data_IF_826740886305
#
_entry.id   IF_826740886305
#
_cell.length_a   1.000
_cell.length_b   1.000
_cell.length_c   1.000
_cell.angle_alpha   90.00
_cell.angle_beta   90.00
_cell.angle_gamma   90.00
#
_symmetry.space_group_name_H-M   'P 1'
#
loop_
_entity.id
_entity.type
_entity.pdbx_description
1 polymer ?
#
# COMPACT_ATOMS: atom_id res chain seq x y z
N UNK A 1 18.13 53.07 39.78
CA UNK A 1 17.58 52.29 39.97
C UNK A 1 17.84 50.99 39.03
N UNK A 2 18.82 50.47 39.16
CA UNK A 2 19.49 49.93 37.71
C UNK A 2 19.20 48.55 38.00
N UNK A 3 18.27 47.29 38.08
CA UNK A 3 17.78 46.06 38.32
C UNK A 3 18.47 44.88 37.29
N UNK A 4 19.81 44.45 37.24
CA UNK A 4 20.63 43.48 37.20
C UNK A 4 19.91 42.03 37.45
N UNK A 5 19.72 41.16 36.00
CA UNK A 5 19.15 39.89 35.89
C UNK A 5 20.49 39.47 35.01
N UNK A 6 21.15 38.79 36.01
CA UNK A 6 21.85 37.48 35.35
C UNK A 6 21.52 36.26 34.94
N UNK A 7 22.10 35.45 34.01
CA UNK A 7 21.19 34.46 33.18
C UNK A 7 22.01 33.32 34.52
N UNK A 8 21.28 32.44 34.28
CA UNK A 8 21.34 30.57 34.77
C UNK A 8 21.22 29.92 33.29
N UNK A 9 22.64 29.45 32.69
CA UNK A 9 22.97 28.18 32.25
C UNK A 9 23.35 27.36 33.06
N UNK A 10 22.64 25.96 33.15
CA UNK A 10 22.85 24.48 33.41
C UNK A 10 22.36 23.48 33.68
N UNK A 11 21.61 22.74 33.16
CA UNK A 11 22.39 21.43 31.81
C UNK A 11 21.04 20.06 32.30
N UNK A 12 21.01 19.65 31.37
CA UNK A 12 20.79 17.90 31.15
C UNK A 12 19.47 17.96 31.61
N UNK A 13 18.69 17.18 30.87
CA UNK A 13 18.62 15.91 30.28
C UNK A 13 18.09 15.90 29.18
N UNK A 14 19.27 14.67 27.93
CA UNK A 14 19.15 14.46 26.86
C UNK A 14 17.91 13.07 27.02
N UNK A 15 17.35 13.40 26.22
CA UNK A 15 16.00 11.96 25.63
C UNK A 15 15.81 12.69 24.36
N UNK A 16 16.75 12.89 23.07
CA UNK A 16 16.55 12.66 22.20
C UNK A 16 15.99 11.06 21.54
N UNK A 17 14.93 11.15 21.19
CA UNK A 17 14.29 9.19 20.80
C UNK A 17 14.72 9.26 18.94
N UNK A 18 15.34 8.47 18.99
CA UNK A 18 16.22 8.42 17.44
C UNK A 18 15.53 8.34 16.52
N UNK A 19 15.57 9.27 15.35
CA UNK A 19 14.89 8.59 14.08
C UNK A 19 15.68 7.00 13.80
N UNK A 20 15.12 6.13 13.70
CA UNK A 20 15.69 5.16 12.81
C UNK A 20 15.40 5.48 11.48
N UNK A 21 16.66 5.13 10.48
CA UNK A 21 16.29 5.22 8.74
C UNK A 21 16.16 3.90 8.64
N UNK A 22 15.24 3.75 7.61
CA UNK A 22 15.20 2.81 6.68
C UNK A 22 14.07 3.03 5.87
N UNK A 23 14.63 2.59 4.52
CA UNK A 23 15.34 2.77 3.39
C UNK A 23 15.03 2.80 2.41
N UNK A 24 16.43 4.43 1.67
CA UNK A 24 15.81 4.54 0.42
C UNK A 24 16.12 3.27 -0.71
N UNK A 25 15.49 2.83 -1.23
CA UNK A 25 15.36 1.93 -2.97
C UNK A 25 14.22 0.59 -2.91
N UNK A 26 13.76 1.32 -4.05
CA UNK A 26 13.67 0.53 -5.16
C UNK A 26 13.62 1.49 -6.07
N UNK A 27 14.30 2.13 -6.94
CA UNK A 27 13.96 2.39 -8.87
C UNK A 27 13.71 1.01 -8.88
N UNK A 28 12.75 0.46 -10.14
CA UNK A 28 12.41 -0.41 -10.82
C UNK A 28 11.37 -0.55 -11.24
N UNK A 29 10.36 0.50 -11.78
CA UNK A 29 9.19 -0.05 -12.79
C UNK A 29 9.35 0.94 -13.69
N UNK A 30 10.19 0.87 -14.42
CA UNK A 30 10.46 1.70 -15.73
C UNK A 30 11.03 1.03 -16.63
N UNK A 31 10.46 -0.11 -17.54
CA UNK A 31 11.23 -0.72 -19.00
C UNK A 31 10.80 -2.39 -19.02
N UNK A 32 9.46 -2.36 -19.13
CA UNK A 32 8.86 -3.59 -19.89
C UNK A 32 7.60 -3.65 -20.56
N UNK A 33 7.54 -2.28 -20.75
CA UNK A 33 6.08 -1.39 -22.11
C UNK A 33 6.47 -1.09 -23.24
N UNK A 34 7.55 -1.61 -24.02
CA UNK A 34 7.74 -1.06 -25.20
C UNK A 34 8.74 -2.20 -26.44
N UNK A 35 8.02 -2.31 -27.23
CA UNK A 35 8.82 -3.53 -28.62
C UNK A 35 8.26 -5.14 -28.65
N UNK A 36 7.48 -5.04 -29.44
CA UNK A 36 6.57 -6.34 -29.33
C UNK A 36 5.55 -6.33 -30.76
N UNK A 37 5.16 -5.34 -31.33
CA UNK A 37 4.60 -5.04 -32.33
C UNK A 37 5.08 -4.52 -33.68
N UNK A 38 5.93 -5.46 -34.51
CA UNK A 38 6.02 -5.62 -35.93
C UNK A 38 6.76 -6.56 -36.30
N UNK A 39 5.96 -7.39 -37.31
CA UNK A 39 6.26 -7.81 -38.37
C UNK A 39 6.47 -9.79 -38.22
N UNK A 40 5.57 -10.37 -38.66
CA UNK A 40 5.59 -11.13 -39.41
C UNK A 40 6.15 -11.09 -40.79
N UNK A 41 7.78 -11.89 -41.13
CA UNK A 41 7.61 -12.23 -42.58
C UNK A 41 8.44 -13.35 -42.31
N UNK A 42 8.70 -14.77 -42.46
CA UNK A 42 9.56 -15.72 -42.71
C UNK A 42 9.30 -16.07 -44.48
N UNK A 43 9.94 -16.54 -45.51
CA UNK A 43 11.07 -17.42 -45.28
C UNK A 43 11.96 -17.39 -46.04
N UNK A 44 13.17 -18.06 -45.76
CA UNK A 44 14.11 -19.10 -46.77
C UNK A 44 15.37 -19.73 -46.39
N UNK A 45 15.58 -20.81 -46.44
CA UNK A 45 16.30 -21.58 -46.30
C UNK A 45 18.01 -21.28 -47.17
N UNK A 46 18.92 -21.56 -46.40
CA UNK A 46 20.56 -22.23 -47.42
C UNK A 46 20.96 -22.19 -46.38
N UNK A 47 21.50 -23.75 -46.20
CA UNK A 47 22.79 -24.24 -45.85
C UNK A 47 23.55 -24.34 -47.12
N UNK A 48 24.86 -24.76 -47.46
CA UNK A 48 25.62 -24.70 -46.36
C UNK A 48 27.21 -24.56 -46.19
N UNK A 49 28.21 -24.19 -45.68
CA UNK A 49 29.48 -24.78 -46.19
C UNK A 49 30.92 -24.71 -45.11
N UNK A 50 31.18 -25.97 -44.84
CA UNK A 50 32.06 -26.45 -43.67
C UNK A 50 33.61 -25.81 -44.39
N UNK A 51 34.55 -25.12 -44.05
CA UNK A 51 35.72 -25.35 -43.83
C UNK A 51 36.33 -25.54 -42.11
N UNK A 52 36.92 -26.67 -42.21
CA UNK A 52 38.15 -26.92 -41.87
C UNK A 52 39.53 -26.68 -42.27
N UNK A 53 40.49 -25.76 -41.28
CA UNK A 53 41.79 -26.03 -40.93
C UNK A 53 42.13 -26.10 -39.62
N UNK A 54 43.09 -26.64 -39.00
CA UNK A 54 43.54 -27.23 -37.99
C UNK A 54 45.18 -26.62 -37.69
N UNK A 55 45.43 -26.78 -36.19
CA UNK A 55 46.70 -26.44 -36.03
C UNK A 55 46.67 -26.12 -34.70
N UNK A 56 47.67 -27.50 -34.38
CA UNK A 56 47.95 -27.99 -33.04
C UNK A 56 48.57 -26.71 -32.44
N UNK A 57 48.42 -26.78 -30.88
CA UNK A 57 50.09 -26.91 -29.90
C UNK A 57 49.38 -26.44 -28.39
N UNK A 58 49.93 -27.24 -27.38
CA UNK A 58 50.51 -27.13 -25.92
C UNK A 58 50.09 -26.77 -25.09
N UNK A 59 50.08 -27.26 -24.03
CA UNK A 59 49.56 -27.28 -22.62
C UNK A 59 50.39 -26.42 -21.38
N UNK A 60 49.96 -25.78 -20.45
CA UNK A 60 50.37 -26.00 -19.04
C UNK A 60 49.08 -25.33 -17.89
N UNK A 61 48.99 -25.74 -17.22
CA UNK A 61 48.31 -24.93 -15.99
C UNK A 61 48.54 -24.21 -15.12
N UNK A 62 47.71 -23.11 -14.64
CA UNK A 62 47.88 -22.25 -13.27
C UNK A 62 47.13 -22.40 -12.55
N UNK A 63 47.62 -23.46 -11.32
CA UNK A 63 47.39 -22.96 -10.00
C UNK A 63 46.55 -22.37 -9.12
N UNK A 64 45.44 -23.44 -8.49
CA UNK A 64 44.32 -23.45 -7.24
C UNK A 64 45.25 -22.37 -6.70
N UNK A 65 44.22 -21.08 -5.92
CA UNK A 65 44.17 -20.26 -5.20
C UNK A 65 42.54 -19.92 -4.62
N UNK A 66 42.83 -20.94 -3.21
CA UNK A 66 41.58 -20.81 -2.20
C UNK A 66 41.44 -19.75 -1.54
N UNK A 67 40.25 -19.18 -1.48
CA UNK A 67 39.51 -18.02 -0.14
C UNK A 67 39.66 -18.95 0.63
N UNK A 68 40.00 -18.45 2.13
CA UNK A 68 39.61 -19.55 3.32
C UNK A 68 37.86 -19.69 3.58
N UNK A 69 37.75 -20.89 4.05
CA UNK A 69 36.78 -20.91 5.16
C UNK A 69 35.92 -20.11 5.34
N UNK A 70 34.11 -19.83 4.78
CA UNK A 70 33.38 -19.21 5.53
C UNK A 70 32.96 -20.27 6.50
N UNK A 71 33.11 -20.52 7.90
CA UNK A 71 32.40 -21.32 8.52
C UNK A 71 31.00 -21.67 8.19
N UNK A 72 30.86 -22.69 7.81
CA UNK A 72 29.81 -23.26 7.19
C UNK A 72 28.67 -23.14 8.55
N UNK A 73 27.82 -22.66 8.13
CA UNK A 73 26.08 -22.62 9.26
C UNK A 73 25.65 -23.41 8.70
N UNK A 74 25.17 -24.17 10.02
CA UNK A 74 24.70 -25.98 10.22
C UNK A 74 23.85 -25.68 8.89
N UNK A 75 23.89 -27.03 7.94
CA UNK A 75 23.19 -27.30 7.15
C UNK A 75 22.41 -28.47 8.20
N UNK A 76 21.25 -27.89 8.67
CA UNK A 76 19.92 -28.66 9.43
C UNK A 76 19.11 -28.88 7.76
N UNK A 77 19.26 -30.73 7.60
CA UNK A 77 18.68 -31.05 6.57
C UNK A 77 17.13 -30.69 6.43
N UNK A 78 16.66 -30.08 5.59
CA UNK A 78 15.86 -29.87 5.08
C UNK A 78 14.78 -31.33 5.05
N UNK A 79 14.02 -32.17 5.41
CA UNK A 79 13.76 -33.16 5.15
C UNK A 79 12.75 -33.01 3.90
N UNK A 80 12.80 -33.93 3.21
CA UNK A 80 12.25 -33.92 1.48
C UNK A 80 10.50 -34.03 1.67
N UNK A 81 10.07 -33.70 2.61
CA UNK A 81 8.61 -34.14 2.53
C UNK A 81 8.01 -33.00 4.10
N UNK A 82 8.62 -32.29 4.07
CA UNK A 82 8.25 -31.19 5.65
C UNK A 82 7.02 -30.41 4.75
N UNK A 83 7.13 -29.79 3.62
CA UNK A 83 5.84 -29.08 3.17
C UNK A 83 4.68 -29.94 3.00
N UNK A 84 4.25 -30.80 2.77
CA UNK A 84 3.33 -31.76 2.22
C UNK A 84 2.76 -32.36 3.82
N UNK A 85 3.86 -32.73 4.43
CA UNK A 85 3.30 -32.88 5.54
C UNK A 85 2.34 -31.72 6.34
N UNK A 86 3.36 -30.47 6.68
CA UNK A 86 2.52 -29.41 6.71
C UNK A 86 1.10 -29.44 6.90
N UNK A 87 1.04 -29.18 5.08
CA UNK A 87 -0.21 -28.95 4.60
C UNK A 87 -1.41 -29.81 5.18
N UNK A 88 -0.93 -31.40 4.94
CA UNK A 88 -1.79 -32.02 5.60
C UNK A 88 -1.96 -32.35 6.65
N UNK A 89 -1.33 -31.76 7.77
CA UNK A 89 -1.44 -31.57 9.55
C UNK A 89 -2.40 -30.97 9.57
N UNK A 90 -2.08 -29.24 8.84
CA UNK A 90 -3.29 -28.01 8.98
C UNK A 90 -4.57 -28.04 8.53
N UNK A 91 -4.54 -29.19 7.46
CA UNK A 91 -6.26 -29.62 6.51
C UNK A 91 -6.19 -30.57 7.55
N UNK A 92 -5.89 -31.45 7.88
CA UNK A 92 -6.84 -32.59 9.30
C UNK A 92 -6.73 -31.84 10.54
N UNK A 93 -6.03 -31.02 10.54
CA UNK A 93 -6.54 -29.98 12.15
C UNK A 93 -7.43 -29.07 12.10
N UNK A 94 -7.97 -28.19 11.04
CA UNK A 94 -8.70 -26.94 10.84
C UNK A 94 -10.32 -27.88 10.36
N UNK A 95 -9.91 -29.18 9.29
CA UNK A 95 -11.49 -30.01 9.53
C UNK A 95 -12.02 -31.08 10.67
N UNK A 96 -10.87 -31.25 11.64
CA UNK A 96 -11.59 -31.71 13.08
C UNK A 96 -12.71 -31.28 13.78
N UNK A 97 -13.02 -29.91 13.63
CA UNK A 97 -13.93 -28.88 13.92
C UNK A 97 -13.26 -28.59 15.85
N UNK A 98 -12.29 -29.43 16.21
CA UNK A 98 -12.00 -29.14 17.45
C UNK A 98 -11.20 -27.83 17.80
N UNK A 99 -11.56 -27.00 18.77
CA UNK A 99 -10.46 -25.70 19.19
C UNK A 99 -9.23 -26.30 19.55
N UNK A 100 -8.89 -26.78 20.30
CA UNK A 100 -7.52 -27.07 20.09
C UNK A 100 -6.52 -27.25 19.04
N UNK A 101 -7.45 -28.46 18.12
CA UNK A 101 -6.79 -28.50 16.62
C UNK A 101 -6.80 -27.27 15.86
N UNK A 102 -7.38 -26.68 16.23
CA UNK A 102 -7.75 -24.96 15.23
C UNK A 102 -6.80 -24.16 15.48
N UNK A 103 -6.62 -24.10 17.20
CA UNK A 103 -5.47 -23.27 18.16
C UNK A 103 -4.15 -23.78 17.52
N UNK A 104 -3.81 -25.08 17.36
CA UNK A 104 -2.51 -25.59 17.29
C UNK A 104 -2.25 -25.48 15.31
N UNK A 105 -2.98 -25.64 15.06
CA UNK A 105 -3.08 -25.32 12.92
C UNK A 105 -2.88 -23.49 13.26
N UNK A 106 -3.33 -22.45 13.67
CA UNK A 106 -3.06 -21.14 13.51
C UNK A 106 -2.05 -20.88 14.40
N UNK A 107 -1.54 -21.32 15.67
CA UNK A 107 -0.60 -20.61 16.40
C UNK A 107 1.14 -21.33 15.44
N UNK A 108 0.93 -22.80 15.72
CA UNK A 108 2.36 -23.55 15.22
C UNK A 108 2.41 -23.61 13.88
N UNK A 109 1.48 -24.58 12.65
CA UNK A 109 1.71 -24.81 11.93
C UNK A 109 1.46 -23.92 10.70
N UNK A 110 0.94 -23.18 10.86
CA UNK A 110 0.37 -22.05 9.25
C UNK A 110 1.40 -21.56 9.86
N UNK A 111 2.39 -20.92 10.49
CA UNK A 111 3.69 -20.10 10.91
C UNK A 111 4.49 -20.52 10.27
N UNK A 112 4.69 -22.05 10.35
CA UNK A 112 5.99 -22.68 9.91
C UNK A 112 6.00 -23.25 8.56
N UNK A 113 4.61 -22.95 8.27
CA UNK A 113 4.49 -23.31 6.80
C UNK A 113 4.97 -22.22 5.95
N UNK A 114 3.99 -20.95 6.24
CA UNK A 114 4.67 -19.62 5.72
C UNK A 114 5.86 -19.25 5.97
N UNK A 115 6.52 -19.48 6.92
CA UNK A 115 8.17 -19.40 6.79
C UNK A 115 9.13 -20.38 6.08
N UNK A 116 8.49 -21.79 5.36
CA UNK A 116 9.45 -22.49 4.91
C UNK A 116 8.57 -22.78 3.52
N UNK A 117 7.15 -22.60 3.02
CA UNK A 117 6.84 -22.70 1.88
C UNK A 117 5.51 -21.34 1.96
N UNK A 118 5.96 -20.10 1.48
CA UNK A 118 4.60 -19.32 1.80
C UNK A 118 3.64 -19.51 0.81
N UNK A 119 3.91 -19.73 -0.15
CA UNK A 119 3.58 -20.02 -2.00
C UNK A 119 2.39 -20.98 -1.51
N UNK A 120 2.76 -22.35 -0.84
CA UNK A 120 1.98 -23.59 0.04
C UNK A 120 1.03 -23.06 0.29
N UNK A 121 1.26 -22.46 1.25
CA UNK A 121 0.34 -21.87 2.66
C UNK A 121 -0.70 -20.87 1.75
N UNK A 122 -0.27 -20.15 0.86
CA UNK A 122 -1.55 -19.82 -0.37
C UNK A 122 -2.31 -20.85 -0.74
N UNK A 123 -1.55 -21.97 -1.43
CA UNK A 123 -2.46 -23.01 -2.44
C UNK A 123 -3.50 -23.61 -1.92
N UNK A 124 -3.05 -23.96 0.48
CA UNK A 124 -3.61 -24.30 0.69
C UNK A 124 -4.82 -23.89 1.14
N UNK A 125 -4.82 -22.36 1.24
CA UNK A 125 -5.91 -21.59 1.61
C UNK A 125 -6.84 -21.43 0.10
N UNK A 126 -6.17 -21.41 -1.32
CA UNK A 126 -7.14 -21.56 -2.18
C UNK A 126 -8.03 -22.45 -2.40
N UNK A 127 -7.07 -24.05 -2.18
CA UNK A 127 -7.77 -25.13 -2.21
C UNK A 127 -9.21 -25.21 -1.45
N UNK A 128 -9.83 -24.74 -0.37
CA UNK A 128 -10.53 -24.86 0.29
C UNK A 128 -11.73 -24.11 -0.45
N UNK A 129 -13.15 -24.36 -0.36
CA UNK A 129 -14.26 -24.11 -1.00
C UNK A 129 -14.52 -22.82 -0.63
N UNK A 130 -15.51 -21.93 -0.90
CA UNK A 130 -15.46 -20.60 -0.72
C UNK A 130 -16.55 -20.43 0.77
N UNK A 131 -15.61 -19.42 1.29
CA UNK A 131 -16.15 -19.36 2.72
C UNK A 131 -15.22 -18.97 3.87
N UNK A 132 -15.95 -19.13 4.75
CA UNK A 132 -15.55 -17.96 5.84
C UNK A 132 -13.64 -18.82 5.70
N UNK A 133 -13.97 -20.16 6.00
CA UNK A 133 -12.49 -20.81 6.66
C UNK A 133 -11.88 -20.30 5.46
N UNK A 134 -11.75 -20.40 3.60
CA UNK A 134 -10.94 -19.81 2.99
C UNK A 134 -10.46 -18.54 3.09
N UNK A 135 -11.18 -17.82 3.89
CA UNK A 135 -11.40 -16.37 3.67
C UNK A 135 -10.18 -15.86 4.81
N UNK A 136 -10.43 -16.76 6.08
CA UNK A 136 -9.76 -16.71 7.06
C UNK A 136 -8.46 -17.24 6.94
N UNK A 137 -8.44 -18.25 6.24
CA UNK A 137 -6.71 -19.02 5.92
C UNK A 137 -5.80 -17.96 4.77
N UNK A 138 -7.03 -17.21 3.93
CA UNK A 138 -5.77 -17.05 3.17
C UNK A 138 -5.51 -15.23 4.12
N UNK A 139 -6.22 -15.11 4.44
CA UNK A 139 -5.93 -13.23 5.56
C UNK A 139 -5.16 -13.83 5.97
N UNK A 140 -5.00 -14.41 7.07
CA UNK A 140 -3.34 -15.01 7.93
C UNK A 140 -2.68 -15.48 7.16
N UNK A 141 -2.38 -15.80 5.99
CA UNK A 141 -1.04 -16.24 5.39
C UNK A 141 -0.90 -14.99 4.81
N UNK A 142 -1.30 -13.96 4.16
CA UNK A 142 -1.27 -13.30 3.66
C UNK A 142 -0.51 -11.79 4.69
N UNK A 143 -1.01 -12.02 5.78
CA UNK A 143 -0.13 -11.38 6.77
C UNK A 143 0.81 -11.93 7.32
N UNK A 144 1.08 -12.83 7.73
CA UNK A 144 2.29 -13.32 8.48
C UNK A 144 3.02 -13.35 6.88
N UNK A 145 2.84 -13.52 5.79
CA UNK A 145 3.57 -13.16 4.55
C UNK A 145 4.35 -11.84 4.51
N UNK A 146 3.07 -11.53 4.54
CA UNK A 146 3.81 -10.11 4.57
C UNK A 146 4.69 -9.04 5.45
N UNK A 147 4.24 -9.65 6.45
CA UNK A 147 5.35 -9.52 7.89
C UNK A 147 6.78 -9.32 7.72
N UNK A 148 6.91 -10.30 6.87
CA UNK A 148 8.27 -10.72 6.40
C UNK A 148 8.83 -10.61 4.91
N UNK A 149 7.75 -10.61 4.11
CA UNK A 149 8.05 -10.41 2.66
C UNK A 149 7.13 -10.19 1.83
N UNK A 150 6.64 -8.48 1.72
CA UNK A 150 5.57 -8.38 1.18
C UNK A 150 6.12 -8.39 -0.41
N UNK A 151 7.25 -8.39 -0.86
CA UNK A 151 7.78 -8.29 -2.35
C UNK A 151 6.90 -9.57 -2.73
N UNK A 152 7.32 -11.00 -2.23
CA UNK A 152 7.04 -12.06 -2.47
C UNK A 152 5.60 -12.57 -2.49
N UNK A 153 4.51 -11.99 -1.18
CA UNK A 153 3.55 -11.87 -1.25
C UNK A 153 2.98 -11.30 -2.84
N UNK A 154 3.65 -10.40 -3.29
CA UNK A 154 2.92 -9.57 -4.74
C UNK A 154 3.24 -10.42 -5.52
N UNK A 155 4.64 -10.92 -5.99
CA UNK A 155 4.78 -11.82 -6.93
C UNK A 155 3.72 -13.31 -6.73
N UNK A 156 3.33 -13.71 -5.55
CA UNK A 156 2.09 -14.74 -5.61
C UNK A 156 1.21 -14.23 -6.18
N UNK A 157 0.60 -13.12 -5.74
CA UNK A 157 -0.71 -12.58 -6.25
C UNK A 157 -0.86 -12.47 -7.87
N UNK A 158 0.34 -11.96 -8.32
CA UNK A 158 0.30 -11.67 -9.63
C UNK A 158 1.01 -13.41 -10.72
N UNK A 159 1.16 -13.97 -9.87
CA UNK A 159 1.10 -15.71 -10.59
C UNK A 159 -0.11 -16.64 -10.54
N UNK A 160 -1.07 -15.84 -9.76
CA UNK A 160 -2.49 -16.56 -9.73
C UNK A 160 -3.15 -16.41 -10.70
N UNK A 161 -3.94 -17.69 -11.67
CA UNK A 161 -4.48 -17.30 -12.81
C UNK A 161 -6.01 -17.54 -12.63
N UNK A 162 -6.41 -17.58 -11.62
CA UNK A 162 -7.57 -17.28 -11.25
C UNK A 162 -8.12 -15.90 -10.93
N UNK A 163 -9.42 -14.67 -11.52
CA UNK A 163 -9.81 -13.50 -11.27
C UNK A 163 -10.12 -13.52 -10.02
N UNK A 164 -10.83 -14.40 -9.71
CA UNK A 164 -11.55 -14.33 -8.20
C UNK A 164 -10.31 -14.46 -7.20
N UNK A 165 -9.86 -15.64 -7.45
CA UNK A 165 -8.57 -15.23 -6.31
C UNK A 165 -7.44 -14.13 -6.12
N UNK A 166 -7.00 -13.95 -7.47
CA UNK A 166 -5.99 -12.52 -7.55
C UNK A 166 -7.05 -12.13 -6.62
N UNK A 167 -8.39 -11.58 -6.66
CA UNK A 167 -9.25 -10.17 -6.77
C UNK A 167 -9.24 -10.32 -4.42
N UNK A 168 -9.59 -11.27 -4.57
CA UNK A 168 -9.55 -12.00 -2.70
C UNK A 168 -8.19 -11.55 -2.11
N UNK A 169 -6.92 -12.21 -2.75
CA UNK A 169 -6.03 -12.67 -1.98
C UNK A 169 -5.46 -10.47 -2.19
N UNK A 170 -5.83 -9.81 -3.23
CA UNK A 170 -5.03 -8.71 -3.36
C UNK A 170 -5.62 -7.69 -2.47
N UNK A 171 -7.13 -7.88 -2.36
CA UNK A 171 -7.95 -7.56 -1.04
C UNK A 171 -7.00 -7.50 0.78
N UNK A 172 -6.36 -8.63 0.39
CA UNK A 172 -6.17 -8.87 1.76
C UNK A 172 -4.79 -8.42 2.17
N UNK A 173 -4.44 -8.32 0.84
CA UNK A 173 -3.05 -7.56 1.11
C UNK A 173 -2.69 -6.37 0.73
N UNK A 174 -3.60 -5.68 0.32
CA UNK A 174 -4.12 -4.39 0.35
C UNK A 174 -4.03 -3.66 1.67
N UNK A 175 -4.88 -4.68 2.75
CA UNK A 175 -5.55 -4.38 3.86
C UNK A 175 -4.09 -4.23 4.90
N UNK A 176 -3.69 -6.01 4.42
CA UNK A 176 -2.48 -5.65 5.42
C UNK A 176 -1.43 -4.49 5.05
N UNK A 177 -0.67 -4.11 4.16
CA UNK A 177 -0.26 -2.98 3.76
C UNK A 177 -0.36 -1.61 4.48
N UNK A 178 -1.83 -1.58 4.62
CA UNK A 178 -2.27 -0.41 4.44
C UNK A 178 -2.00 -0.11 6.40
N UNK A 179 -2.30 -1.27 7.15
CA UNK A 179 -1.55 -0.65 8.25
C UNK A 179 -0.34 -0.59 8.65
N UNK A 180 0.77 -0.40 7.93
CA UNK A 180 2.06 -0.09 7.86
C UNK A 180 2.97 1.08 7.13
N UNK A 181 1.71 0.71 5.54
CA UNK A 181 2.25 1.75 4.34
C UNK A 181 0.86 2.25 4.24
N UNK A 182 0.45 3.06 4.32
CA UNK A 182 -1.38 3.19 3.88
C UNK A 182 -0.55 4.22 2.24
N UNK A 183 0.72 4.60 2.08
CA UNK A 183 0.97 4.62 0.82
C UNK A 183 1.24 3.91 -0.53
N UNK A 184 1.62 2.61 -0.30
CA UNK A 184 1.91 1.80 -0.41
C UNK A 184 1.10 0.93 -1.47
N UNK A 185 -0.21 0.88 0.00
CA UNK A 185 -1.57 -0.09 0.02
C UNK A 185 -1.90 0.73 -1.73
N UNK A 186 -1.73 2.03 -1.22
CA UNK A 186 -3.03 2.58 -2.57
C UNK A 186 -2.33 2.45 -3.65
N UNK A 187 -0.64 2.34 -3.73
CA UNK A 187 -0.52 1.86 -5.35
C UNK A 187 -0.59 0.79 -5.56
N UNK A 188 -0.50 0.40 -4.65
CA UNK A 188 -0.62 -1.73 -5.04
C UNK A 188 -2.25 -1.68 -4.79
N UNK A 189 -3.48 -1.07 -4.59
CA UNK A 189 -4.61 -1.24 -4.97
C UNK A 189 -4.97 -0.54 -6.53
N UNK A 190 -4.74 0.58 -6.60
CA UNK A 190 -4.49 1.22 -8.15
C UNK A 190 -4.00 0.16 -8.93
N UNK A 191 -3.06 -0.35 -8.98
CA UNK A 191 -2.03 -1.15 -9.61
C UNK A 191 -2.75 -2.68 -10.08
N UNK A 192 -3.49 -3.14 -8.90
CA UNK A 192 -4.13 -4.04 -9.34
C UNK A 192 -6.11 -4.10 -9.18
N UNK A 193 -6.49 -2.53 -9.67
CA UNK A 193 -7.29 -2.04 -10.00
C UNK A 193 -8.26 -2.34 -8.65
N UNK A 194 -8.45 -2.56 -7.53
CA UNK A 194 -9.03 -3.11 -6.40
C UNK A 194 -9.69 -1.80 -5.66
N UNK A 195 -10.82 -2.19 -5.70
CA UNK A 195 -11.72 -1.00 -4.87
C UNK A 195 -11.77 0.42 -5.54
N UNK A 196 -11.38 0.47 -6.83
CA UNK A 196 -11.26 1.65 -7.68
C UNK A 196 -13.42 2.02 -8.59
N UNK A 197 -13.47 0.70 -8.82
CA UNK A 197 -15.05 0.59 -9.21
C UNK A 197 -16.51 1.16 -7.96
N UNK A 198 -15.89 0.68 -6.80
CA UNK A 198 -16.56 0.51 -5.73
C UNK A 198 -16.36 1.48 -4.72
N UNK A 199 -15.74 2.24 -4.66
CA UNK A 199 -15.39 3.71 -4.05
C UNK A 199 -14.40 2.67 -2.33
N UNK A 200 -13.99 1.38 -2.36
CA UNK A 200 -12.47 1.46 -0.97
C UNK A 200 -11.61 2.07 -1.16
N UNK A 201 -11.50 2.65 -2.38
CA UNK A 201 -10.00 2.80 -3.22
C UNK A 201 -10.18 4.60 -2.24
N UNK A 202 -11.15 5.07 -2.57
CA UNK A 202 -11.19 6.25 -1.94
C UNK A 202 -11.83 6.36 -0.34
N UNK A 203 -11.97 4.95 0.31
CA UNK A 203 -11.75 5.07 1.97
C UNK A 203 -10.92 4.53 2.63
N UNK A 204 -9.93 3.97 1.81
CA UNK A 204 -8.72 4.27 1.80
C UNK A 204 -7.97 5.37 2.19
N UNK A 205 -8.24 6.24 1.50
CA UNK A 205 -7.11 7.18 1.90
C UNK A 205 -8.29 8.03 2.68
N UNK A 206 -9.49 8.50 2.54
CA UNK A 206 -9.97 8.78 3.76
C UNK A 206 -9.30 8.55 5.31
N UNK A 207 -9.14 6.90 5.13
CA UNK A 207 -8.73 6.43 6.58
C UNK A 207 -7.25 7.11 7.04
N UNK A 208 -6.29 6.98 5.77
CA UNK A 208 -5.51 7.29 6.26
C UNK A 208 -5.14 8.94 6.47
N UNK A 209 -6.20 9.37 5.69
CA UNK A 209 -5.75 10.97 6.01
C UNK A 209 -7.09 11.35 7.42
N UNK A 210 -7.68 10.66 8.11
CA UNK A 210 -8.21 10.88 9.69
C UNK A 210 -6.66 10.58 10.35
N UNK A 211 -5.55 10.05 10.43
CA UNK A 211 -4.71 9.14 10.83
C UNK A 211 -3.26 9.93 10.68
N UNK A 212 -3.17 10.34 9.59
CA UNK A 212 -1.86 10.85 8.99
C UNK A 212 -2.15 11.95 7.83
N UNK A 213 -2.88 13.10 8.48
CA UNK A 213 -3.56 13.99 7.26
C UNK A 213 -2.47 14.57 6.54
N UNK A 214 -1.28 15.51 7.13
CA UNK A 214 -0.44 15.56 6.12
C UNK A 214 0.35 14.70 5.20
N UNK A 215 0.08 13.51 5.70
CA UNK A 215 1.35 12.83 4.56
C UNK A 215 0.14 12.35 3.34
N UNK A 216 -0.93 12.21 3.74
CA UNK A 216 -2.35 11.76 2.90
C UNK A 216 -2.63 12.75 1.75
N UNK A 217 -2.41 14.46 2.06
CA UNK A 217 -2.40 15.57 1.30
C UNK A 217 -1.33 15.51 0.70
N UNK A 218 -0.06 15.24 1.15
CA UNK A 218 1.12 15.19 0.67
C UNK A 218 1.03 14.36 -1.36
N UNK A 219 0.41 13.20 -0.65
CA UNK A 219 0.74 12.16 -1.42
C UNK A 219 -0.32 11.96 -2.72
N UNK A 220 -1.56 12.46 -2.08
CA UNK A 220 -2.74 12.50 -2.88
C UNK A 220 -2.60 13.87 -4.08
N UNK A 221 -1.91 14.81 -3.47
CA UNK A 221 -1.43 15.79 -4.23
C UNK A 221 -0.32 15.78 -5.36
N UNK A 222 0.41 14.71 -4.92
CA UNK A 222 1.96 14.60 -6.08
C UNK A 222 0.94 13.58 -7.12
N UNK A 223 -0.35 12.61 -6.81
CA UNK A 223 -0.81 12.03 -7.39
C UNK A 223 -0.52 12.93 -9.65
N UNK A 224 -0.88 12.40 -10.67
CA UNK A 224 -1.28 12.90 -11.85
C UNK A 224 -2.25 13.33 -11.74
N UNK A 225 -2.54 14.80 -12.35
CA UNK A 225 -3.82 15.71 -12.54
C UNK A 225 -5.05 14.14 -13.23
N UNK A 226 -6.15 14.61 -12.80
CA UNK A 226 -7.46 13.66 -13.23
C UNK A 226 -8.34 13.45 -12.25
N UNK A 227 -9.58 12.59 -12.46
CA UNK A 227 -10.54 12.18 -11.91
C UNK A 227 -10.13 11.86 -10.62
N UNK A 228 -9.20 10.66 -10.88
CA UNK A 228 -8.95 9.59 -9.82
C UNK A 228 -8.64 10.61 -8.66
N UNK A 229 -7.08 11.55 -8.74
CA UNK A 229 -7.06 12.81 -7.66
C UNK A 229 -7.78 13.24 -7.38
N UNK A 230 -9.00 13.67 -7.88
CA UNK A 230 -9.84 14.61 -7.46
C UNK A 230 -10.75 14.05 -6.81
N UNK A 231 -10.82 12.63 -7.25
CA UNK A 231 -12.12 11.92 -6.04
C UNK A 231 -11.51 11.94 -4.70
N UNK A 232 -10.03 11.64 -4.71
CA UNK A 232 -8.97 11.29 -3.85
C UNK A 232 -8.88 12.74 -2.68
N UNK A 233 -8.77 13.99 -3.53
CA UNK A 233 -8.79 15.02 -2.25
C UNK A 233 -10.12 15.47 -1.83
N UNK A 234 -11.33 14.97 -2.92
CA UNK A 234 -12.44 15.45 -2.33
C UNK A 234 -12.39 14.81 -1.02
N UNK A 235 -12.10 13.73 -0.64
CA UNK A 235 -12.12 12.28 0.65
C UNK A 235 -11.40 13.48 1.36
N UNK A 236 -10.17 13.49 1.77
CA UNK A 236 -9.14 14.26 2.12
C UNK A 236 -9.43 15.51 2.72
N UNK A 237 -9.97 16.51 1.62
CA UNK A 237 -10.97 17.71 2.36
C UNK A 237 -11.83 18.01 2.83
N UNK A 238 -12.76 16.72 2.77
CA UNK A 238 -13.71 16.05 3.94
C UNK A 238 -13.13 15.85 5.50
N UNK A 239 -12.08 15.02 5.23
CA UNK A 239 -11.19 15.13 6.67
C UNK A 239 -10.87 16.08 7.01
N UNK A 240 -10.19 16.87 6.39
CA UNK A 240 -9.48 18.07 6.62
C UNK A 240 -10.29 19.26 7.26
N UNK A 241 -11.54 19.52 6.74
CA UNK A 241 -12.53 20.15 6.74
C UNK A 241 -13.53 20.14 8.13
N UNK A 242 -13.09 18.86 9.05
CA UNK A 242 -13.44 18.74 9.99
C UNK A 242 -12.67 18.97 11.45
N UNK A 243 -11.12 19.12 11.24
CA UNK A 243 -9.94 18.75 11.81
C UNK A 243 -9.51 20.67 11.33
N UNK A 244 -9.65 20.59 10.67
CA UNK A 244 -8.29 21.82 10.08
C UNK A 244 -9.12 22.95 9.06
N UNK A 245 -10.62 23.41 9.10
CA UNK A 245 -11.32 24.20 8.35
C UNK A 245 -10.63 25.00 7.51
N UNK A 246 -9.33 26.00 7.94
CA UNK A 246 -8.73 26.82 7.01
C UNK A 246 -7.85 26.37 6.18
N UNK A 247 -7.41 24.68 6.35
CA UNK A 247 -6.05 24.48 5.31
C UNK A 247 -6.97 23.44 4.45
N UNK A 248 -7.75 23.17 4.92
CA UNK A 248 -9.03 22.51 3.64
C UNK A 248 -9.53 23.46 2.51
N UNK A 249 -10.23 24.79 3.27
CA UNK A 249 -9.91 26.01 2.16
C UNK A 249 -9.49 25.99 1.54
N UNK A 250 -7.94 26.02 1.74
CA UNK A 250 -7.02 26.37 1.33
C UNK A 250 -6.42 25.14 0.01
N UNK A 251 -6.65 23.49 0.37
CA UNK A 251 -6.63 22.92 -0.64
C UNK A 251 -8.52 22.59 -1.73
N UNK A 252 -9.12 22.94 -1.04
CA UNK A 252 -10.20 22.84 -1.91
C UNK A 252 -10.07 24.19 -2.95
N UNK A 253 -9.06 24.84 -2.78
CA UNK A 253 -9.18 26.46 -3.61
C UNK A 253 -7.95 26.32 -4.18
N UNK A 254 -6.86 25.90 -3.94
CA UNK A 254 -5.61 25.84 -5.07
C UNK A 254 -5.44 23.98 -5.38
N UNK A 255 -5.89 23.18 -5.15
CA UNK A 255 -5.57 22.01 -5.79
C UNK A 255 -7.05 21.10 -6.62
N UNK A 256 -8.08 21.71 -7.28
CA UNK A 256 -9.07 21.86 -7.65
C UNK A 256 -9.20 22.81 -9.27
N UNK A 257 -9.10 22.42 -10.40
CA UNK A 257 -9.59 23.40 -11.61
C UNK A 257 -11.16 23.90 -11.14
N UNK A 258 -10.98 25.03 -11.72
CA UNK A 258 -12.49 25.75 -11.98
C UNK A 258 -13.76 24.70 -11.85
N UNK A 259 -14.42 24.76 -11.55
CA UNK A 259 -16.04 23.87 -11.88
C UNK A 259 -16.50 22.83 -10.76
N UNK A 260 -16.91 21.95 -11.21
CA UNK A 260 -18.03 21.18 -10.21
C UNK A 260 -17.14 20.89 -8.68
N UNK A 261 -16.16 20.21 -9.08
CA UNK A 261 -15.18 19.40 -8.06
C UNK A 261 -14.48 20.33 -7.14
N UNK A 262 -14.37 21.60 -7.65
CA UNK A 262 -14.00 23.13 -6.77
C UNK A 262 -14.98 23.51 -5.55
N UNK A 263 -16.30 23.47 -6.39
CA UNK A 263 -17.45 24.01 -5.70
C UNK A 263 -18.06 23.03 -4.73
N UNK A 264 -17.67 21.46 -5.13
CA UNK A 264 -18.30 20.61 -4.14
C UNK A 264 -17.45 20.86 -2.77
N UNK A 265 -15.70 20.65 -3.44
CA UNK A 265 -15.10 21.05 -1.96
C UNK A 265 -15.15 21.74 -1.25
N UNK A 266 -15.18 22.79 -1.68
CA UNK A 266 -15.48 24.34 -1.08
C UNK A 266 -16.54 24.18 0.18
N UNK A 267 -18.23 23.76 -0.85
CA UNK A 267 -19.71 23.97 0.01
C UNK A 267 -19.27 22.81 1.14
N UNK A 268 -18.27 21.82 0.90
CA UNK A 268 -18.49 20.96 1.63
C UNK A 268 -17.09 21.46 3.32
N UNK A 269 -16.72 22.61 3.25
CA UNK A 269 -15.44 22.68 3.80
C UNK A 269 -16.12 24.22 4.69
N UNK A 270 -17.24 24.32 3.92
CA UNK A 270 -18.03 25.92 4.51
C UNK A 270 -18.82 24.98 5.61
N UNK A 271 -19.43 24.21 5.26
CA UNK A 271 -20.24 23.02 6.06
C UNK A 271 -20.12 22.58 7.20
N UNK A 272 -18.64 22.11 7.60
CA UNK A 272 -17.75 21.83 8.55
C UNK A 272 -17.31 23.00 9.62
N UNK A 273 -17.06 23.99 8.61
CA UNK A 273 -16.39 25.11 8.93
C UNK A 273 -17.42 26.14 10.03
N UNK A 274 -18.61 25.99 9.27
CA UNK A 274 -19.40 27.08 9.95
C UNK A 274 -20.46 25.95 11.36
N UNK A 275 -20.34 24.73 11.42
CA UNK A 275 -20.56 23.92 12.63
C UNK A 275 -19.92 24.52 13.65
N UNK A 276 -18.35 25.14 13.72
CA UNK A 276 -17.39 24.50 14.26
C UNK A 276 -17.31 26.77 14.49
N UNK A 277 -17.37 26.97 13.03
CA UNK A 277 -16.89 28.65 13.66
C UNK A 277 -17.58 29.24 12.36
N UNK A 278 -19.17 29.87 12.81
CA UNK A 278 -19.89 30.35 11.61
C UNK A 278 -18.96 31.67 11.32
N UNK A 279 -18.32 32.73 12.30
CA UNK A 279 -18.03 34.07 11.47
C UNK A 279 -17.07 33.68 10.75
N UNK A 280 -16.57 32.52 10.73
CA UNK A 280 -14.96 32.83 9.84
C UNK A 280 -15.30 31.91 8.73
N UNK A 281 -16.61 31.11 8.54
CA UNK A 281 -17.04 30.64 7.47
C UNK A 281 -17.58 31.69 6.58
N UNK A 282 -18.33 32.33 7.07
CA UNK A 282 -19.37 33.28 6.87
C UNK A 282 -17.78 34.65 6.13
N UNK A 283 -16.99 34.99 6.35
CA UNK A 283 -16.01 35.52 5.90
C UNK A 283 -15.22 35.31 5.02
N UNK A 284 -15.13 33.62 4.81
CA UNK A 284 -14.31 32.76 3.73
C UNK A 284 -15.55 33.15 2.23
N UNK A 285 -17.20 32.66 2.68
CA UNK A 285 -17.72 32.52 1.67
C UNK A 285 -18.24 34.07 1.47
N UNK A 286 -17.62 35.06 2.03
CA UNK A 286 -17.72 36.80 1.43
C UNK A 286 -16.68 36.46 0.60
N UNK A 287 -15.66 36.17 0.53
CA UNK A 287 -14.45 36.23 -0.61
C UNK A 287 -14.58 35.76 -2.16
N UNK A 288 -16.09 35.27 -2.39
CA UNK A 288 -16.15 34.42 -3.43
C UNK A 288 -17.13 35.21 -4.31
N UNK A 289 -16.44 35.64 -5.16
CA UNK A 289 -17.46 36.60 -6.68
C UNK A 289 -19.36 36.15 -6.31
N UNK A 290 -19.89 37.18 -6.92
CA UNK A 290 -21.44 37.09 -6.31
C UNK A 290 -21.78 36.43 -7.36
N UNK A 291 -22.71 35.12 -7.50
CA UNK A 291 -23.02 34.27 -8.00
C UNK A 291 -23.33 33.08 -7.55
N UNK A 292 -24.15 31.66 -7.77
CA UNK A 292 -24.36 30.43 -7.77
C UNK A 292 -23.46 30.10 -6.03
N UNK A 293 -22.34 29.75 -6.18
CA UNK A 293 -21.38 29.43 -5.19
C UNK A 293 -21.71 29.95 -4.10
N UNK A 294 -21.23 31.72 -4.08
CA UNK A 294 -21.54 32.43 -2.69
C UNK A 294 -22.85 32.41 -2.25
N UNK A 295 -24.55 31.91 -2.72
CA UNK A 295 -24.96 31.91 -2.76
C UNK A 295 -25.49 31.08 -2.00
N UNK A 296 -25.06 29.72 -2.42
CA UNK A 296 -25.16 28.33 -1.85
C UNK A 296 -24.57 27.97 -0.56
N UNK A 297 -23.08 28.91 -0.64
CA UNK A 297 -22.27 28.81 0.94
C UNK A 297 -23.34 29.32 1.59
N UNK A 298 -23.82 30.44 1.54
CA UNK A 298 -24.53 31.51 2.77
C UNK A 298 -25.42 30.50 2.71
N UNK A 299 -26.21 29.66 2.38
CA UNK A 299 -27.86 29.34 2.48
C UNK A 299 -26.69 27.71 3.56
N UNK A 300 -25.75 27.16 3.00
CA UNK A 300 -25.24 25.94 3.99
C UNK A 300 -24.77 26.49 5.21
N UNK A 301 -24.14 27.71 5.69
CA UNK A 301 -23.79 28.73 6.84
C UNK A 301 -24.95 28.89 7.44
N UNK A 302 -26.08 29.02 7.11
CA UNK A 302 -27.48 29.50 7.56
C UNK A 302 -27.92 27.85 8.12
N UNK A 303 -28.20 26.90 7.32
CA UNK A 303 -28.43 25.66 7.41
C UNK A 303 -27.58 24.95 8.72
N UNK A 304 -26.54 25.16 8.93
CA UNK A 304 -25.42 24.88 10.08
C UNK A 304 -25.85 25.50 11.57
N UNK A 305 -26.44 26.71 11.28
CA UNK A 305 -26.93 27.17 12.92
C UNK A 305 -28.22 26.81 13.22
N UNK A 306 -28.85 26.54 12.04
CA UNK A 306 -30.20 26.01 12.82
C UNK A 306 -30.18 24.13 13.54
N UNK A 307 -28.90 23.82 12.93
CA UNK A 307 -29.12 22.88 13.78
C UNK A 307 -27.89 22.71 15.01
N UNK A 308 -27.90 23.78 15.53
CA UNK A 308 -27.44 23.75 16.65
C UNK A 308 -28.62 24.18 17.63
N UNK A 309 -29.49 24.54 17.64
CA UNK A 309 -30.47 24.46 18.30
C UNK A 309 -31.70 24.06 18.42
N UNK A 310 -31.63 22.99 17.98
CA UNK A 310 -32.04 21.79 18.50
C UNK A 310 -31.43 20.53 19.51
#
# INVERSE_FOLDING_TARGET
MRLSIEPKLTREFSQLHPMKKRLTSLLLLGGVLAIGWMAMRAPRVQEPVAQVTGGHAVSTPATIMTPPAVVAAVDAPLTVNATPDLVGQITTALRSGSTTERDRAWQQLLPELVRTDPSAAGHLALAWEQGAMRDELLERTIRLWSETDIGGTLTWLTSLLDQGDRDLAALSATTQVAQTDPAGALELAQSLRIGLDDGRFERMAQLWAEEFPQDAVDWATAQPAGALRDKLLIRIVHVRAQQDPPEAARLATAQFAPGANRDNAILTVIRHWAVRDQAAATLWAGSFDSGSLRDRAFSEIRNAGVRLQM
#
